data_IF_317304210642
#
_entry.id   IF_317304210642
#
_cell.length_a   1.000
_cell.length_b   1.000
_cell.length_c   1.000
_cell.angle_alpha   90.00
_cell.angle_beta   90.00
_cell.angle_gamma   90.00
#
_symmetry.space_group_name_H-M   'P 1'
#
loop_
_entity.id
_entity.type
_entity.pdbx_description
1 polymer ?
#
# COMPACT_ATOMS: atom_id res chain seq x y z
N UNK A 1 -2.13 13.50 -7.68
CA UNK A 1 -0.70 14.35 -7.15
C UNK A 1 -0.98 14.14 -5.55
N UNK A 2 0.40 13.73 -5.29
CA UNK A 2 0.98 13.21 -3.65
C UNK A 2 1.00 14.22 -3.07
N UNK A 3 0.30 14.48 -1.40
CA UNK A 3 0.19 15.20 -0.80
C UNK A 3 1.68 15.64 -0.29
N UNK A 4 2.13 17.20 -0.02
CA UNK A 4 3.48 17.10 0.42
C UNK A 4 3.56 17.09 1.78
N UNK A 5 2.66 16.70 3.04
CA UNK A 5 2.81 16.26 3.96
C UNK A 5 1.25 15.01 4.34
N UNK A 6 1.52 14.43 5.16
CA UNK A 6 0.01 14.02 5.65
C UNK A 6 0.44 13.17 7.04
N UNK A 7 -0.69 12.97 7.71
CA UNK A 7 -0.64 12.23 9.32
C UNK A 7 -0.39 10.68 9.06
N UNK A 8 0.94 10.71 9.26
CA UNK A 8 1.48 8.87 9.10
C UNK A 8 1.58 8.02 10.85
N UNK A 9 1.29 8.33 11.34
CA UNK A 9 1.12 7.88 13.05
C UNK A 9 1.55 6.11 12.59
N UNK A 10 0.74 5.89 11.77
CA UNK A 10 1.40 3.94 12.12
C UNK A 10 2.48 3.74 11.34
N UNK A 11 2.72 4.21 10.20
CA UNK A 11 4.23 4.11 9.45
C UNK A 11 5.40 4.79 10.32
N UNK A 12 4.94 5.21 11.20
CA UNK A 12 6.08 6.17 12.30
C UNK A 12 6.34 4.93 13.42
N UNK A 13 4.94 4.58 13.92
CA UNK A 13 5.21 3.60 14.90
C UNK A 13 5.62 1.98 14.51
N UNK A 14 5.73 1.79 13.38
CA UNK A 14 6.21 0.35 12.54
C UNK A 14 7.66 0.41 12.79
N UNK A 15 8.21 1.95 12.43
CA UNK A 15 9.72 2.48 12.26
C UNK A 15 9.98 2.21 13.47
N UNK A 16 9.17 2.77 14.80
CA UNK A 16 9.44 3.13 15.97
C UNK A 16 9.92 1.91 17.15
N UNK A 17 9.47 0.36 16.03
CA UNK A 17 9.37 -1.05 17.09
C UNK A 17 10.69 -1.01 17.01
N UNK A 18 11.73 -0.94 16.37
CA UNK A 18 12.82 -1.52 15.69
C UNK A 18 13.73 0.03 15.61
N UNK A 19 13.85 1.05 15.76
CA UNK A 19 14.22 2.27 15.63
C UNK A 19 14.33 3.04 16.85
N UNK A 20 14.91 3.63 17.95
CA UNK A 20 14.97 4.78 18.79
C UNK A 20 14.41 5.96 18.06
N UNK A 21 13.86 6.77 18.87
CA UNK A 21 13.43 8.65 18.23
C UNK A 21 14.61 9.16 18.14
N UNK A 22 15.49 9.16 18.66
CA UNK A 22 16.99 9.52 18.24
C UNK A 22 17.36 9.52 16.90
N UNK A 23 17.91 7.73 16.48
CA UNK A 23 17.87 7.41 15.11
C UNK A 23 17.15 7.86 14.05
N UNK A 24 15.60 7.90 14.10
CA UNK A 24 14.50 8.72 13.32
C UNK A 24 14.91 9.79 13.21
N UNK A 25 15.04 10.93 14.11
CA UNK A 25 15.00 12.14 14.10
C UNK A 25 16.85 12.41 13.10
N UNK A 26 17.59 11.49 13.41
CA UNK A 26 18.98 11.90 13.03
C UNK A 26 18.73 11.37 11.27
N UNK A 27 18.44 10.46 11.13
CA UNK A 27 18.48 10.05 9.86
C UNK A 27 17.24 10.59 8.46
N UNK A 28 16.41 11.15 9.24
CA UNK A 28 15.32 11.95 8.65
C UNK A 28 15.67 13.87 8.79
N UNK A 29 16.67 14.34 9.35
CA UNK A 29 16.83 15.62 9.81
C UNK A 29 16.08 16.56 10.05
N UNK A 30 15.59 15.45 11.48
CA UNK A 30 14.37 16.47 12.81
C UNK A 30 14.85 16.50 13.88
N UNK A 31 13.69 17.11 14.64
CA UNK A 31 14.15 16.57 16.32
C UNK A 31 13.87 15.55 17.06
N UNK A 32 13.86 14.79 17.24
CA UNK A 32 13.28 13.53 18.25
C UNK A 32 11.74 13.93 18.89
N UNK A 33 11.69 15.59 19.41
CA UNK A 33 10.08 16.27 20.12
C UNK A 33 9.31 15.75 18.92
N UNK A 34 9.84 16.07 16.96
CA UNK A 34 9.11 16.25 16.50
C UNK A 34 8.95 14.55 16.00
N UNK A 35 9.48 13.48 15.90
CA UNK A 35 9.09 12.23 15.85
C UNK A 35 7.92 11.77 16.74
N UNK A 36 8.29 11.98 18.16
CA UNK A 36 7.48 12.09 19.25
C UNK A 36 6.23 12.40 19.07
N UNK A 37 5.68 13.78 18.29
CA UNK A 37 4.37 14.06 17.92
C UNK A 37 3.77 13.69 16.68
N UNK A 38 5.04 12.86 15.84
CA UNK A 38 4.42 12.62 14.52
C UNK A 38 4.02 10.62 14.64
N UNK A 39 4.41 10.21 15.88
CA UNK A 39 4.35 9.11 15.81
C UNK A 39 2.95 8.92 16.77
N UNK A 40 2.90 10.19 17.42
CA UNK A 40 1.27 10.38 18.17
C UNK A 40 -0.09 10.86 17.33
N UNK A 41 0.37 10.94 16.17
CA UNK A 41 -0.33 11.47 15.05
C UNK A 41 -0.70 13.29 15.69
N UNK A 42 -0.17 14.04 16.25
CA UNK A 42 -0.12 15.31 17.07
C UNK A 42 0.77 16.45 15.62
N UNK A 43 1.18 15.55 14.71
CA UNK A 43 1.88 16.49 13.56
C UNK A 43 2.36 15.81 12.61
N UNK A 44 2.37 16.31 11.21
CA UNK A 44 2.43 15.47 10.13
C UNK A 44 3.90 15.25 9.29
N UNK A 45 4.26 14.21 8.52
CA UNK A 45 5.38 13.65 8.21
C UNK A 45 5.33 14.47 6.58
N UNK A 46 6.48 14.99 6.60
CA UNK A 46 6.36 15.64 4.89
C UNK A 46 7.03 14.89 3.90
N UNK A 47 7.13 14.87 2.93
CA UNK A 47 7.16 13.90 2.08
C UNK A 47 8.24 13.44 1.33
N UNK A 48 9.16 14.54 1.86
CA UNK A 48 11.10 14.25 2.13
C UNK A 48 11.18 13.37 2.58
N UNK A 49 10.64 13.78 4.12
CA UNK A 49 10.99 12.82 5.26
C UNK A 49 10.55 11.38 5.48
N UNK A 50 9.57 11.65 4.67
CA UNK A 50 9.28 10.19 4.60
C UNK A 50 10.05 8.94 3.71
N UNK A 51 10.45 9.71 2.22
CA UNK A 51 11.27 9.53 1.30
C UNK A 51 13.01 9.44 2.15
N UNK A 52 13.31 9.70 3.10
CA UNK A 52 14.32 9.55 3.79
C UNK A 52 14.44 8.18 4.87
N UNK A 53 12.76 8.35 5.13
CA UNK A 53 12.77 6.93 6.23
C UNK A 53 13.13 5.68 5.42
N UNK A 54 12.41 5.91 4.11
CA UNK A 54 11.83 4.65 3.80
C UNK A 54 13.20 4.15 2.86
N UNK A 55 14.21 4.90 2.49
CA UNK A 55 15.09 4.29 1.77
C UNK A 55 16.18 3.67 2.69
N UNK A 56 16.45 4.68 3.74
CA UNK A 56 17.32 4.32 4.92
C UNK A 56 17.21 3.18 5.90
N UNK A 57 15.28 2.80 6.18
CA UNK A 57 15.33 1.75 6.49
C UNK A 57 14.53 0.29 5.51
N UNK A 58 14.39 0.74 4.93
CA UNK A 58 13.70 -0.16 3.88
C UNK A 58 12.26 -1.34 4.32
N UNK A 59 11.99 -0.68 5.48
CA UNK A 59 10.98 -1.48 6.10
C UNK A 59 9.62 -1.72 5.35
N UNK A 60 9.11 -2.73 4.89
CA UNK A 60 8.37 -2.52 3.92
C UNK A 60 6.55 -2.64 4.67
N UNK A 61 6.43 -2.52 5.55
CA UNK A 61 4.54 -2.09 6.06
C UNK A 61 5.07 -0.72 6.34
N UNK A 62 6.06 -0.07 7.11
CA UNK A 62 6.20 1.25 6.99
C UNK A 62 6.12 2.47 5.68
N UNK A 63 6.55 1.51 4.30
CA UNK A 63 7.16 1.75 3.50
C UNK A 63 4.97 2.08 2.72
N UNK A 64 4.44 0.91 2.98
CA UNK A 64 3.42 1.30 2.24
C UNK A 64 2.47 1.61 3.26
N UNK A 65 2.54 2.17 3.90
CA UNK A 65 1.38 2.85 5.13
C UNK A 65 1.45 4.36 4.89
N UNK A 66 3.17 4.99 4.93
CA UNK A 66 3.33 5.87 4.15
C UNK A 66 2.54 6.40 2.94
N UNK A 67 2.65 5.33 1.64
CA UNK A 67 1.99 5.60 0.29
C UNK A 67 1.08 5.62 0.48
N UNK A 68 -0.31 4.58 1.49
CA UNK A 68 -1.61 4.58 1.46
C UNK A 68 -1.76 6.62 1.69
N UNK A 69 -0.71 6.67 2.66
CA UNK A 69 -1.49 8.10 3.29
C UNK A 69 -1.15 9.38 2.43
N UNK A 70 0.12 9.36 1.56
CA UNK A 70 0.65 10.12 0.84
C UNK A 70 -0.20 10.10 -0.95
N UNK A 71 -0.87 9.20 -1.19
CA UNK A 71 -1.84 8.70 -2.02
C UNK A 71 -3.19 9.71 -1.73
N UNK A 72 -3.62 9.88 -0.50
CA UNK A 72 -4.97 10.73 -0.04
C UNK A 72 -5.66 8.97 -0.20
N UNK A 73 -5.52 7.97 0.30
CA UNK A 73 -6.44 6.67 -0.04
C UNK A 73 -6.53 5.87 -1.57
N UNK A 74 -5.53 6.37 -2.39
CA UNK A 74 -5.77 5.65 -3.45
C UNK A 74 -4.96 5.00 -3.78
N UNK A 75 -3.93 4.27 -2.49
CA UNK A 75 -3.64 3.01 -2.49
C UNK A 75 -4.23 2.63 -1.05
N UNK A 76 -4.56 1.10 -1.15
CA UNK A 76 -5.22 0.55 -0.46
C UNK A 76 -4.81 0.19 0.79
N UNK A 77 -4.97 0.15 1.90
CA UNK A 77 -4.56 0.55 3.49
C UNK A 77 -3.89 -1.46 3.35
N UNK A 78 -2.96 -1.23 4.18
CA UNK A 78 -2.25 -2.84 4.78
C UNK A 78 -3.24 -3.29 5.91
N UNK A 79 -3.61 -4.27 5.71
CA UNK A 79 -4.44 -4.95 6.68
C UNK A 79 -4.09 -5.43 7.97
N UNK A 80 -4.58 -4.95 9.02
CA UNK A 80 -4.06 -5.44 10.17
C UNK A 80 -4.90 -6.31 11.36
N UNK A 81 -4.91 -7.09 12.24
CA UNK A 81 -5.83 -7.88 12.98
C UNK A 81 -6.07 -9.22 12.10
N UNK A 82 -5.01 -9.58 11.62
CA UNK A 82 -5.24 -10.40 10.88
C UNK A 82 -3.78 -11.69 11.33
N UNK A 83 -3.83 -12.54 11.18
CA UNK A 83 -3.05 -13.51 11.65
C UNK A 83 -1.47 -13.33 10.53
N UNK A 84 -0.80 -13.06 11.51
CA UNK A 84 0.28 -12.35 10.17
C UNK A 84 1.05 -13.41 9.53
N UNK A 85 1.17 -14.77 9.55
CA UNK A 85 1.27 -16.06 9.29
C UNK A 85 1.48 -16.07 7.88
N UNK A 86 2.23 -16.40 6.72
CA UNK A 86 2.17 -16.41 5.41
C UNK A 86 0.87 -17.01 4.76
N UNK A 87 0.86 -18.33 5.39
CA UNK A 87 -0.33 -19.44 5.08
C UNK A 87 -2.14 -18.79 5.15
N UNK A 88 -2.04 -18.08 6.39
CA UNK A 88 -3.52 -17.42 6.48
C UNK A 88 -3.68 -16.66 5.28
N UNK A 89 -2.37 -15.61 5.33
CA UNK A 89 -2.56 -14.45 4.38
C UNK A 89 -2.30 -15.15 3.10
N UNK A 90 -1.98 -15.65 2.59
CA UNK A 90 -1.91 -16.38 1.25
C UNK A 90 -3.87 -16.95 0.94
N UNK A 91 -3.82 -17.76 1.84
CA UNK A 91 -5.54 -18.04 2.14
C UNK A 91 -6.44 -16.99 1.60
N UNK A 92 -6.20 -16.10 2.72
CA UNK A 92 -7.08 -14.55 2.26
C UNK A 92 -6.93 -14.07 1.11
N UNK A 93 -5.53 -14.21 0.35
CA UNK A 93 -5.64 -13.30 -0.70
C UNK A 93 -5.78 -14.23 -1.98
N UNK A 94 -6.06 -15.70 -1.85
CA UNK A 94 -6.78 -16.59 -2.76
C UNK A 94 -8.31 -16.33 -2.54
N UNK A 95 -8.85 -16.26 -1.79
CA UNK A 95 -10.19 -15.83 -1.33
C UNK A 95 -10.53 -14.73 -1.84
N UNK A 96 -9.64 -13.44 -2.07
CA UNK A 96 -10.31 -12.10 -2.78
C UNK A 96 -9.84 -12.67 -4.15
N UNK A 97 -9.15 -13.23 -4.22
CA UNK A 97 -8.89 -13.51 -6.16
C UNK A 97 -10.12 -13.90 -6.50
N UNK A 98 -10.85 -14.83 -5.90
CA UNK A 98 -11.81 -15.75 -6.62
C UNK A 98 -12.77 -14.97 -6.11
N UNK A 99 -13.41 -13.83 -5.31
CA UNK A 99 -14.00 -13.32 -5.50
C UNK A 99 -13.91 -11.93 -6.03
N UNK A 100 -13.11 -11.65 -6.45
CA UNK A 100 -12.64 -10.27 -7.24
C UNK A 100 -12.61 -10.85 -9.02
N UNK A 101 -12.49 -12.92 -9.20
CA UNK A 101 -12.81 -12.99 -11.02
C UNK A 101 -14.40 -13.31 -10.66
N UNK A 102 -14.66 -13.85 -9.42
CA UNK A 102 -16.33 -14.08 -9.70
C UNK A 102 -17.34 -12.64 -9.92
N UNK A 103 -16.42 -11.68 -9.40
CA UNK A 103 -17.53 -10.20 -9.56
C UNK A 103 -16.97 -9.43 -10.82
N UNK A 104 -16.08 -9.62 -11.46
CA UNK A 104 -15.46 -9.30 -12.80
C UNK A 104 -16.36 -9.98 -13.64
N UNK A 105 -16.40 -11.75 -13.40
CA UNK A 105 -17.02 -12.48 -14.80
C UNK A 105 -18.75 -12.16 -14.55
N UNK A 106 -19.02 -12.00 -13.36
CA UNK A 106 -20.98 -11.49 -13.34
C UNK A 106 -20.78 -10.16 -14.09
N UNK A 107 -19.80 -9.30 -13.86
CA UNK A 107 -19.74 -7.93 -14.36
C UNK A 107 -19.37 -7.87 -15.86
N UNK A 108 -19.11 -8.70 -16.66
CA UNK A 108 -18.98 -8.52 -18.07
C UNK A 108 -19.85 -8.93 -19.07
N UNK A 109 -21.02 -9.65 -18.55
CA UNK A 109 -22.39 -9.78 -18.74
C UNK A 109 -22.83 -7.84 -19.02
N UNK A 110 -22.76 -7.16 -17.66
CA UNK A 110 -23.31 -6.02 -17.59
C UNK A 110 -22.45 -4.40 -18.07
N UNK A 111 -20.93 -4.62 -17.57
CA UNK A 111 -20.36 -3.75 -17.99
C UNK A 111 -19.85 -3.51 -19.48
N UNK A 112 -20.78 -3.15 -20.45
CA UNK A 112 -20.61 -2.89 -22.12
C UNK A 112 -19.91 -1.55 -22.42
N UNK A 113 -19.22 -1.93 -23.43
CA UNK A 113 -18.32 -0.73 -23.64
C UNK A 113 -18.64 0.22 -24.17
N UNK A 114 -20.00 0.99 -24.16
CA UNK A 114 -20.66 2.03 -24.23
C UNK A 114 -21.57 2.36 -23.21
N UNK A 115 -21.17 2.60 -22.27
CA UNK A 115 -22.03 3.32 -20.96
C UNK A 115 -23.25 4.24 -21.42
N UNK A 116 -24.30 3.38 -21.41
CA UNK A 116 -25.57 4.20 -21.81
C UNK A 116 -25.68 5.17 -20.52
N UNK A 117 -25.79 6.32 -20.90
CA UNK A 117 -26.04 7.80 -19.70
C UNK A 117 -27.44 6.88 -18.91
N UNK A 118 -27.01 7.30 -18.13
CA UNK A 118 -28.16 6.81 -16.58
C UNK A 118 -28.02 5.11 -16.90
N UNK A 119 -27.77 3.99 -16.55
CA UNK A 119 -27.37 2.65 -16.53
C UNK A 119 -26.84 2.44 -15.19
N UNK A 120 -27.55 3.27 -14.12
CA UNK A 120 -27.62 2.64 -13.03
C UNK A 120 -26.44 0.77 -12.63
N UNK A 121 -27.22 0.09 -13.47
CA UNK A 121 -27.09 -1.06 -12.92
C UNK A 121 -25.52 -1.77 -13.58
N UNK A 122 -24.88 -0.84 -14.82
CA UNK A 122 -23.47 -0.92 -15.39
C UNK A 122 -23.04 -0.13 -14.10
N UNK A 123 -22.90 0.98 -13.58
CA UNK A 123 -22.18 1.85 -12.52
C UNK A 123 -22.40 0.95 -11.13
N UNK A 124 -23.34 0.04 -10.60
CA UNK A 124 -22.93 -0.76 -9.43
C UNK A 124 -22.04 -1.71 -9.87
N UNK A 125 -22.28 -2.49 -11.09
CA UNK A 125 -21.54 -3.63 -11.02
C UNK A 125 -19.79 -2.77 -11.44
N UNK A 126 -19.66 -2.16 -12.26
CA UNK A 126 -18.20 -1.44 -12.04
C UNK A 126 -18.18 -1.13 -10.75
N UNK A 127 -18.56 -0.54 -9.88
CA UNK A 127 -18.22 -0.61 -8.20
C UNK A 127 -17.76 -1.23 -7.88
N UNK A 128 -18.38 -2.60 -7.79
CA UNK A 128 -18.09 -3.88 -7.49
C UNK A 128 -16.87 -4.37 -7.56
N UNK A 129 -16.89 -4.33 -8.99
CA UNK A 129 -15.52 -5.34 -9.13
C UNK A 129 -14.61 -4.07 -9.43
N UNK A 130 -14.51 -2.79 -8.62
CA UNK A 130 -13.41 -2.28 -8.18
C UNK A 130 -13.24 -2.11 -7.12
N UNK A 131 -13.98 -2.79 -6.11
CA UNK A 131 -13.97 -3.14 -4.64
C UNK A 131 -13.16 -4.37 -4.57
N UNK A 132 -13.41 -5.26 -5.12
CA UNK A 132 -13.14 -6.69 -5.04
C UNK A 132 -11.65 -6.83 -6.13
N UNK A 133 -11.42 -6.09 -6.34
CA UNK A 133 -10.15 -5.67 -7.07
C UNK A 133 -9.07 -4.88 -5.74
N UNK A 134 -10.05 -4.04 -5.44
CA UNK A 134 -9.34 -3.23 -4.40
C UNK A 134 -8.51 -4.09 -2.87
N UNK A 135 -9.53 -5.58 -2.81
CA UNK A 135 -9.21 -6.30 -1.66
C UNK A 135 -8.47 -7.02 -1.92
N UNK A 136 -8.33 -7.47 -2.76
CA UNK A 136 -7.22 -8.11 -3.59
C UNK A 136 -5.78 -7.48 -3.77
N UNK A 137 -5.58 -5.94 -3.83
CA UNK A 137 -4.70 -4.82 -3.57
C UNK A 137 -4.13 -5.31 -2.28
N UNK A 138 -5.29 -4.86 -1.29
CA UNK A 138 -4.73 -4.47 0.29
C UNK A 138 -4.29 -6.16 0.56
N UNK A 139 -5.00 -7.17 0.16
CA UNK A 139 -4.14 -8.24 0.58
C UNK A 139 -3.44 -8.67 0.16
N UNK A 140 -2.89 -8.35 -0.93
CA UNK A 140 -1.64 -8.86 -2.08
C UNK A 140 -0.58 -7.91 -1.43
N UNK A 141 -0.73 -6.70 -0.78
CA UNK A 141 -0.07 -5.96 -0.06
C UNK A 141 0.43 -6.04 1.16
N UNK A 142 -0.62 -6.48 2.02
CA UNK A 142 -0.16 -7.05 3.73
C UNK A 142 0.61 -8.54 3.22
N UNK A 143 0.72 -9.58 2.28
CA UNK A 143 1.21 -10.68 2.06
C UNK A 143 2.72 -10.68 1.58
N UNK A 144 2.63 -9.36 0.54
CA UNK A 144 4.45 -9.26 0.57
C UNK A 144 5.15 -8.42 1.63
N UNK A 145 4.62 -7.62 2.66
CA UNK A 145 5.15 -7.09 3.35
C UNK A 145 5.35 -8.06 4.57
N UNK A 146 4.46 -9.08 4.60
CA UNK A 146 4.95 -10.48 5.53
C UNK A 146 5.78 -11.26 5.18
N UNK A 147 5.95 -11.67 3.91
CA UNK A 147 7.07 -12.48 2.99
C UNK A 147 8.46 -11.95 3.21
N UNK A 148 7.92 -10.38 3.05
CA UNK A 148 9.41 -9.67 2.76
C UNK A 148 10.14 -9.51 4.07
N UNK A 149 8.91 -8.91 4.87
CA UNK A 149 9.84 -9.37 6.42
C UNK A 149 10.19 -10.69 7.21
N UNK A 150 9.71 -11.25 7.05
CA UNK A 150 10.15 -13.13 7.62
C UNK A 150 11.40 -13.65 7.07
N UNK A 151 11.55 -13.21 5.22
CA UNK A 151 12.49 -13.78 4.23
C UNK A 151 13.48 -12.86 4.59
N UNK A 152 13.44 -11.56 5.12
CA UNK A 152 14.22 -10.17 5.13
C UNK A 152 14.44 -9.81 3.51
N UNK A 153 14.27 -9.56 2.58
CA UNK A 153 13.91 -9.50 1.30
C UNK A 153 13.24 -7.75 1.28
N UNK A 154 14.88 -7.21 0.31
CA UNK A 154 14.40 -5.82 -0.02
C UNK A 154 13.27 -5.98 -0.67
N UNK A 155 12.20 -5.37 -0.42
CA UNK A 155 10.85 -5.15 -1.29
C UNK A 155 10.62 -4.32 -2.38
N UNK A 156 11.66 -3.10 -2.32
CA UNK A 156 11.90 -1.73 -3.14
C UNK A 156 12.46 -2.73 -4.41
N UNK A 157 13.96 -3.47 -3.91
CA UNK A 157 14.74 -4.07 -4.74
C UNK A 157 13.87 -4.88 -6.14
N UNK A 158 12.91 -5.45 -5.33
CA UNK A 158 12.27 -6.42 -6.39
C UNK A 158 10.97 -5.96 -7.12
N UNK A 159 10.35 -4.84 -6.61
CA UNK A 159 9.65 -3.64 -7.40
C UNK A 159 10.36 -3.20 -8.58
N UNK A 160 11.57 -2.27 -8.43
CA UNK A 160 12.14 -1.85 -9.24
C UNK A 160 12.65 -2.46 -10.25
N UNK A 161 13.02 -3.59 -10.03
CA UNK A 161 13.20 -4.90 -10.90
C UNK A 161 11.84 -5.30 -11.60
N UNK A 162 10.99 -5.30 -11.40
CA UNK A 162 9.57 -5.39 -12.04
C UNK A 162 9.25 -4.60 -12.92
N UNK A 163 9.41 -3.22 -12.42
CA UNK A 163 9.45 -2.03 -12.86
C UNK A 163 10.08 -2.21 -14.84
N UNK A 164 11.29 -2.03 -13.99
CA UNK A 164 12.27 -2.19 -15.34
C UNK A 164 11.63 -3.32 -16.58
N UNK A 165 11.36 -4.18 -15.41
CA UNK A 165 10.80 -5.63 -16.80
C UNK A 165 9.64 -4.91 -17.78
N UNK A 166 8.95 -4.15 -16.67
CA UNK A 166 7.83 -3.66 -17.64
C UNK A 166 7.65 -2.71 -18.98
N UNK A 167 8.81 -1.65 -18.23
CA UNK A 167 9.50 -1.41 -19.94
C UNK A 167 10.28 -1.91 -20.41
N UNK A 168 10.92 -2.62 -20.74
CA UNK A 168 11.69 -3.28 -21.29
C UNK A 168 10.49 -4.34 -21.75
N UNK A 169 9.16 -5.15 -21.55
CA UNK A 169 8.39 -5.61 -22.21
C UNK A 169 7.47 -5.04 -23.15
N UNK A 170 7.26 -3.22 -22.97
CA UNK A 170 6.40 -2.12 -23.04
C UNK A 170 5.23 -2.22 -23.23
N UNK A 171 4.91 -3.08 -21.75
CA UNK A 171 3.73 -3.18 -21.21
C UNK A 171 3.71 -1.48 -20.53
N UNK A 172 4.74 -0.98 -19.99
CA UNK A 172 4.39 0.39 -19.92
C UNK A 172 5.66 1.66 -20.62
N UNK A 173 5.21 2.57 -20.72
CA UNK A 173 5.77 3.56 -21.30
C UNK A 173 6.62 4.43 -20.91
N UNK A 174 7.73 4.78 -21.23
CA UNK A 174 8.63 5.56 -20.45
C UNK A 174 8.01 7.18 -20.91
#
# INVERSE_FOLDING_TARGET
MFQKSTSAPAAMQVLAETRTQKELAIDSYVTPALISNQTKGKRTVSLDQAEQLIDKYNEPRSTYLFAHEFSNGMIPPILDGLDEHHASLTYRFETEVEEAVTALKSGLETMTFNLRKGDMLQREAAKQAIAEITDVIATALTLNTSIAKAFNINLQQILENRDKYYLKSGLVKE
#
